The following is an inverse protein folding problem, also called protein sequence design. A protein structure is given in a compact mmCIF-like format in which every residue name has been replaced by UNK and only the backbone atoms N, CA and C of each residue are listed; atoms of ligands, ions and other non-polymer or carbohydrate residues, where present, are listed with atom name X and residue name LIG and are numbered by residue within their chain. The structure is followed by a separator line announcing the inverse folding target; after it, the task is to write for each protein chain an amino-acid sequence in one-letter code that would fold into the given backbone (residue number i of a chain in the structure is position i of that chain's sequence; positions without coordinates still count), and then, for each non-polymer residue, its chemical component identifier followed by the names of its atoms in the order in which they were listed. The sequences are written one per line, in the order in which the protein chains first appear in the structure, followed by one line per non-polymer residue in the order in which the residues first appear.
data_IF_667814616875
#
_entry.id   IF_667814616875
#
_cell.length_a   1.000
_cell.length_b   1.000
_cell.length_c   1.000
_cell.angle_alpha   90.00
_cell.angle_beta   90.00
_cell.angle_gamma   90.00
#
_symmetry.space_group_name_H-M   'P 1'
#
loop_
_entity.id
_entity.type
_entity.pdbx_description
1 polymer ?
#
# COMPACT_ATOMS: atom_id res chain seq x y z
N UNK A 1 20.97 6.86 6.20
CA UNK A 1 20.68 5.77 5.12
C UNK A 1 19.79 4.45 5.19
N UNK A 2 19.89 3.71 6.21
CA UNK A 2 18.81 2.66 6.18
C UNK A 2 17.30 3.03 6.53
N UNK A 3 17.41 4.23 7.07
CA UNK A 3 15.27 4.38 7.18
C UNK A 3 15.49 4.56 6.02
N UNK A 4 16.04 5.85 5.47
CA UNK A 4 15.66 6.40 4.19
C UNK A 4 15.41 5.93 3.10
N UNK A 5 16.03 4.65 3.14
CA UNK A 5 15.97 3.65 2.01
C UNK A 5 14.66 2.67 2.84
N UNK A 6 14.28 2.40 3.64
CA UNK A 6 13.09 1.97 4.06
C UNK A 6 11.63 2.45 3.61
N UNK A 7 12.10 3.80 4.17
CA UNK A 7 11.00 5.06 3.67
C UNK A 7 10.74 5.23 1.85
N UNK A 8 11.30 4.89 1.45
CA UNK A 8 11.56 4.87 -0.30
C UNK A 8 10.47 3.79 -0.86
N UNK A 9 11.25 2.91 0.14
CA UNK A 9 10.70 1.28 -0.40
C UNK A 9 9.04 0.92 0.04
N UNK A 10 8.69 1.68 1.31
CA UNK A 10 7.18 1.93 1.43
C UNK A 10 6.28 2.32 0.84
N UNK A 11 6.63 3.61 0.26
CA UNK A 11 6.26 4.47 -0.56
C UNK A 11 6.15 3.87 -2.29
N UNK A 12 6.89 2.90 -2.80
CA UNK A 12 6.61 2.65 -3.38
C UNK A 12 6.37 1.41 -3.48
N UNK A 13 5.67 0.59 -2.53
CA UNK A 13 4.99 -0.41 -2.19
C UNK A 13 3.19 -0.15 -2.21
N UNK A 14 3.16 1.12 -1.40
CA UNK A 14 1.71 1.76 -1.04
C UNK A 14 1.35 2.38 -2.71
N UNK A 15 2.22 2.88 -3.60
CA UNK A 15 1.77 3.40 -4.66
C UNK A 15 1.41 2.26 -5.51
N UNK A 16 2.00 0.49 -5.55
CA UNK A 16 1.76 -0.13 -6.22
C UNK A 16 0.65 -0.98 -5.77
N UNK A 17 0.34 -0.93 -4.56
CA UNK A 17 -0.92 -1.37 -4.32
C UNK A 17 -2.12 -0.51 -4.62
N UNK A 18 -1.95 1.00 -4.83
CA UNK A 18 -2.97 1.58 -5.58
C UNK A 18 -3.01 1.41 -7.29
N UNK A 19 -1.71 1.40 -7.86
CA UNK A 19 -2.04 0.38 -9.14
C UNK A 19 -2.50 -0.76 -9.12
N UNK A 20 -2.42 -1.70 -8.38
CA UNK A 20 -2.81 -2.81 -8.09
C UNK A 20 -4.52 -2.56 -8.06
N UNK A 21 -4.72 -1.46 -7.58
CA UNK A 21 -6.37 -1.18 -6.97
C UNK A 21 -7.27 -1.19 -8.86
N UNK A 22 -6.42 -0.35 -9.66
CA UNK A 22 -7.03 -0.06 -11.05
C UNK A 22 -6.66 -1.31 -12.00
N UNK A 23 -5.87 -1.65 -11.38
CA UNK A 23 -5.59 -2.95 -12.88
C UNK A 23 -6.03 -4.33 -12.05
N UNK A 24 -6.59 -4.36 -10.81
CA UNK A 24 -6.66 -5.56 -9.65
C UNK A 24 -7.37 -6.92 -9.95
N UNK A 25 -7.86 -7.46 -8.76
CA UNK A 25 -7.89 -9.17 -9.54
C UNK A 25 -9.28 -9.31 -9.84
N UNK A 26 -9.23 -9.43 -11.76
CA UNK A 26 -9.82 -9.69 -12.54
C UNK A 26 -10.21 -11.00 -13.00
N UNK A 27 -9.94 -12.21 -12.12
CA UNK A 27 -9.78 -13.34 -12.40
C UNK A 27 -10.97 -13.86 -11.76
N UNK A 28 -11.40 -13.58 -10.52
CA UNK A 28 -12.48 -13.92 -9.45
C UNK A 28 -14.33 -13.71 -10.89
N UNK A 29 -14.64 -14.97 -10.31
CA UNK A 29 -15.77 -15.10 -10.66
C UNK A 29 -16.79 -14.20 -10.05
N UNK A 30 -17.11 -14.14 -8.50
CA UNK A 30 -17.59 -13.85 -8.01
C UNK A 30 -17.67 -12.45 -7.82
N UNK A 31 -18.37 -11.44 -8.24
CA UNK A 31 -18.13 -9.71 -7.98
C UNK A 31 -18.11 -9.49 -6.46
N UNK A 32 -18.59 -9.88 -5.52
CA UNK A 32 -18.69 -9.64 -4.36
C UNK A 32 -17.04 -9.65 -3.97
N UNK A 33 -15.88 -10.90 -3.68
CA UNK A 33 -15.29 -10.74 -3.64
C UNK A 33 -14.05 -10.35 -4.12
N UNK A 34 -14.00 -10.57 -5.66
CA UNK A 34 -14.05 -9.38 -6.63
C UNK A 34 -13.15 -7.80 -6.10
N UNK A 35 -15.10 -7.32 -5.40
CA UNK A 35 -14.78 -6.03 -4.73
C UNK A 35 -14.29 -5.93 -3.33
N UNK A 36 -14.44 -6.97 -2.60
CA UNK A 36 -13.32 -6.83 -1.39
C UNK A 36 -11.77 -7.18 -1.52
N UNK A 37 -11.33 -8.11 -2.39
CA UNK A 37 -10.01 -7.47 -3.02
C UNK A 37 -9.13 -6.64 -3.12
N UNK A 38 -10.39 -5.72 -4.28
CA UNK A 38 -10.02 -4.52 -4.39
C UNK A 38 -9.91 -3.45 -3.35
N UNK A 39 -10.88 -3.46 -2.32
CA UNK A 39 -11.53 -2.51 -1.39
C UNK A 39 -10.29 -2.55 -0.63
N UNK A 40 -9.64 -4.02 0.02
CA UNK A 40 -8.88 -3.82 0.72
C UNK A 40 -7.38 -3.30 0.59
N UNK A 41 -6.97 -2.97 -1.21
CA UNK A 41 -5.40 -2.53 -1.36
C UNK A 41 -5.56 -1.23 -0.99
N UNK A 42 -6.75 -0.13 -0.92
CA UNK A 42 -6.33 0.80 -0.27
C UNK A 42 -6.49 1.11 1.18
N UNK A 43 -7.11 0.76 2.21
CA UNK A 43 -6.18 0.79 3.60
C UNK A 43 -4.74 0.29 3.57
N UNK A 44 -4.31 -0.76 2.78
CA UNK A 44 -3.15 -1.07 3.23
C UNK A 44 -2.10 -0.31 2.59
N UNK A 45 -2.64 0.42 1.20
CA UNK A 45 -2.06 1.87 0.90
C UNK A 45 -1.81 2.52 1.80
N UNK A 46 -2.63 2.97 2.25
CA UNK A 46 -3.09 4.17 3.22
C UNK A 46 -1.99 4.07 4.33
N UNK A 47 -1.64 2.94 5.15
CA UNK A 47 -1.08 2.64 6.10
C UNK A 47 0.42 2.23 6.03
N UNK A 48 0.61 1.99 4.45
CA UNK A 48 1.95 1.76 4.54
C UNK A 48 2.53 3.49 3.98
N UNK A 49 1.43 4.52 3.60
CA UNK A 49 2.19 5.53 3.74
C UNK A 49 2.20 6.50 5.23
N UNK A 50 1.30 6.03 5.95
CA UNK A 50 1.41 6.51 7.63
C UNK A 50 2.66 6.31 8.26
N UNK A 51 3.23 4.76 8.00
CA UNK A 51 4.18 3.88 8.23
C UNK A 51 5.69 4.83 7.64
N UNK A 52 5.57 5.05 6.38
CA UNK A 52 6.68 5.69 5.93
C UNK A 52 6.72 7.88 6.39
N UNK A 53 5.51 7.91 6.82
CA UNK A 53 5.33 9.27 6.77
C UNK A 53 5.91 9.16 8.88
N UNK A 54 6.22 8.21 9.79
CA UNK A 54 6.43 7.90 11.13
C UNK A 54 7.89 7.53 10.78
N UNK A 55 8.53 6.91 10.06
CA UNK A 55 9.60 6.48 10.17
C UNK A 55 10.73 7.72 9.34
N UNK A 56 10.23 8.77 8.66
CA UNK A 56 10.67 9.53 7.98
C UNK A 56 10.70 10.88 8.71
N UNK A 57 9.48 11.16 9.91
CA UNK A 57 9.86 11.61 10.61
C UNK A 57 10.63 11.65 12.20
N UNK A 58 11.43 10.63 12.08
CA UNK A 58 12.56 10.75 12.84
C UNK A 58 11.78 10.13 14.56
N UNK A 59 10.32 9.80 14.10
CA UNK A 59 9.62 9.49 16.06
C UNK A 59 10.44 8.35 16.18
N UNK A 60 10.47 7.39 15.09
CA UNK A 60 11.45 5.69 15.42
C UNK A 60 12.91 6.00 15.79
N UNK A 61 13.71 7.25 15.68
CA UNK A 61 15.06 7.61 15.79
C UNK A 61 15.85 7.21 16.92
#
# INVERSE_FOLDING_TARGET
MAHEGLVIFLIILGILLLVGFYFGPNTETRLVKRNEGKVMLIPSAAILFVLALIIFSGVLG
#
